data_IF_843882877651
#
_entry.id   IF_843882877651
#
_cell.length_a   1.000
_cell.length_b   1.000
_cell.length_c   1.000
_cell.angle_alpha   90.00
_cell.angle_beta   90.00
_cell.angle_gamma   90.00
#
_symmetry.space_group_name_H-M   'P 1'
#
loop_
_entity.id
_entity.type
_entity.pdbx_description
1 polymer ?
#
# COMPACT_ATOMS: atom_id res chain seq x y z
N UNK A 1 27.90 -15.75 -2.91
CA UNK A 1 26.42 -16.49 -3.29
C UNK A 1 25.29 -15.87 -1.27
N UNK A 2 24.61 -14.86 -1.14
CA UNK A 2 24.51 -14.48 0.02
C UNK A 2 22.38 -15.12 -0.06
N UNK A 3 22.83 -15.90 0.14
CA UNK A 3 21.81 -16.05 1.79
C UNK A 3 20.50 -15.15 1.82
N UNK A 4 19.09 -15.90 0.63
CA UNK A 4 18.26 -15.60 0.88
C UNK A 4 17.43 -15.57 2.27
N UNK A 5 17.65 -14.95 3.48
CA UNK A 5 17.21 -14.77 4.66
C UNK A 5 16.55 -13.63 5.05
N UNK A 6 15.75 -12.94 3.87
CA UNK A 6 14.44 -12.17 4.65
C UNK A 6 13.74 -11.71 4.18
N UNK A 7 12.54 -12.94 3.62
CA UNK A 7 11.76 -12.86 3.38
C UNK A 7 10.47 -14.21 3.76
N UNK A 8 10.76 -14.23 5.37
CA UNK A 8 10.13 -14.95 5.68
C UNK A 8 9.31 -14.68 7.18
N UNK A 9 9.38 -13.53 7.46
CA UNK A 9 8.53 -12.68 8.91
C UNK A 9 7.40 -11.98 8.53
N UNK A 10 7.09 -12.34 7.58
CA UNK A 10 5.01 -11.32 7.31
C UNK A 10 4.18 -11.97 6.83
N UNK A 11 4.52 -13.66 7.17
CA UNK A 11 3.35 -14.60 6.40
C UNK A 11 2.52 -14.88 7.88
N UNK A 12 2.20 -14.56 8.79
CA UNK A 12 1.77 -14.93 9.66
C UNK A 12 -0.06 -14.42 9.41
N UNK A 13 -0.35 -15.68 9.01
CA UNK A 13 -2.02 -15.72 9.36
C UNK A 13 -2.62 -14.77 9.85
N UNK A 14 -3.84 -14.00 8.29
CA UNK A 14 -4.72 -13.74 8.37
C UNK A 14 -5.94 -14.33 8.42
N UNK A 15 -6.29 -15.34 9.00
CA UNK A 15 -6.96 -16.34 8.92
C UNK A 15 -8.58 -15.68 8.94
N UNK A 16 -8.92 -14.80 9.33
CA UNK A 16 -10.06 -13.87 9.13
C UNK A 16 -9.87 -12.52 9.01
N UNK A 17 -9.49 -11.40 8.49
CA UNK A 17 -9.08 -10.31 9.23
C UNK A 17 -10.34 -9.37 7.83
N UNK A 18 -11.16 -8.81 7.96
CA UNK A 18 -12.04 -7.83 7.74
C UNK A 18 -11.09 -6.84 7.79
N UNK A 19 -10.49 -6.22 6.12
CA UNK A 19 -10.30 -4.62 6.15
C UNK A 19 -9.87 -3.68 7.49
N UNK A 20 -8.85 -3.62 8.37
CA UNK A 20 -9.53 -2.50 9.36
C UNK A 20 -10.29 -1.28 8.62
N UNK A 21 -10.51 -0.34 9.20
CA UNK A 21 -11.74 1.22 8.37
C UNK A 21 -10.73 1.86 7.98
N UNK A 22 -9.40 2.06 9.07
CA UNK A 22 -8.36 2.30 8.32
C UNK A 22 -7.69 2.31 7.29
N UNK A 23 -7.17 0.95 6.94
CA UNK A 23 -6.98 0.15 5.76
C UNK A 23 -7.96 0.41 4.70
N UNK A 24 -9.07 0.25 4.73
CA UNK A 24 -10.56 0.60 3.67
C UNK A 24 -10.40 1.97 3.34
N UNK A 25 -10.22 3.17 4.29
CA UNK A 25 -10.49 4.61 4.08
C UNK A 25 -8.82 4.77 2.71
N UNK A 26 -7.70 4.31 3.38
CA UNK A 26 -6.42 3.93 2.73
C UNK A 26 -6.94 3.78 1.30
N UNK A 27 -7.40 2.70 0.98
CA UNK A 27 -7.67 1.64 -0.49
C UNK A 27 -8.52 2.63 -1.07
N UNK A 28 -9.54 3.73 -0.43
CA UNK A 28 -10.36 4.46 -1.15
C UNK A 28 -9.60 5.85 -1.65
N UNK A 29 -9.05 6.30 -1.00
CA UNK A 29 -8.18 7.67 -1.36
C UNK A 29 -6.92 7.63 -2.16
N UNK A 30 -6.50 6.24 -1.89
CA UNK A 30 -5.83 5.93 -3.20
C UNK A 30 -6.78 5.66 -4.67
N UNK A 31 -7.66 5.07 -4.27
CA UNK A 31 -8.41 4.91 -5.62
C UNK A 31 -9.24 5.70 -6.27
N UNK A 32 -9.43 6.87 -5.63
CA UNK A 32 -10.11 8.09 -6.10
C UNK A 32 -9.24 9.41 -6.47
N UNK A 33 -7.81 9.11 -6.27
CA UNK A 33 -6.87 9.91 -6.30
C UNK A 33 -6.23 9.26 -7.65
N UNK A 34 -5.99 8.58 -7.64
CA UNK A 34 -5.40 7.57 -9.12
C UNK A 34 -5.90 7.34 -10.13
N UNK A 35 -5.69 8.00 -11.32
CA UNK A 35 -6.05 7.78 -12.44
C UNK A 35 -6.11 6.12 -12.87
N UNK A 36 -7.09 5.51 -13.82
CA UNK A 36 -6.44 3.73 -14.37
C UNK A 36 -5.78 2.98 -13.36
N UNK A 37 -6.81 2.88 -12.07
CA UNK A 37 -5.97 1.70 -11.45
C UNK A 37 -6.27 0.59 -11.62
N UNK A 38 -6.01 -0.45 -11.99
CA UNK A 38 -6.18 -1.60 -12.42
C UNK A 38 -6.52 -2.28 -10.70
N UNK A 39 -5.70 -2.25 -9.70
CA UNK A 39 -5.65 -3.13 -8.64
C UNK A 39 -5.25 -2.35 -7.14
N UNK A 40 -5.42 -2.20 -6.24
CA UNK A 40 -5.04 -1.61 -5.03
C UNK A 40 -5.30 -2.45 -3.90
N UNK A 41 -4.31 -2.44 -3.18
CA UNK A 41 -3.98 -3.37 -1.93
C UNK A 41 -3.70 -3.19 -0.98
N UNK A 42 -4.09 -2.48 0.43
CA UNK A 42 -3.33 -1.94 1.19
C UNK A 42 -3.02 -2.55 2.53
N UNK A 43 -2.52 -3.13 3.32
CA UNK A 43 -1.99 -4.06 4.58
C UNK A 43 -1.29 -3.28 5.39
N UNK A 44 -1.96 -3.38 6.79
CA UNK A 44 -1.75 -2.46 8.05
C UNK A 44 -0.77 -3.31 8.86
N UNK A 45 0.72 -2.74 8.90
CA UNK A 45 1.71 -3.60 9.00
C UNK A 45 2.17 -3.05 10.45
N UNK A 46 1.44 -2.00 11.40
CA UNK A 46 1.41 -1.20 12.41
C UNK A 46 0.77 -1.97 13.25
N UNK A 47 0.51 -3.80 13.26
CA UNK A 47 -0.30 -4.32 14.29
C UNK A 47 -1.54 -3.41 14.75
N UNK A 48 -2.58 -3.00 13.90
CA UNK A 48 -3.67 -2.40 13.68
C UNK A 48 -3.78 -0.67 15.00
N UNK A 49 -2.46 -0.28 14.88
CA UNK A 49 -2.32 1.34 15.35
C UNK A 49 -2.38 2.29 13.81
N UNK A 50 -2.46 1.64 13.06
CA UNK A 50 -2.99 2.62 11.74
C UNK A 50 -2.03 3.60 11.23
N UNK A 51 -0.82 3.47 11.81
CA UNK A 51 0.19 4.50 11.61
C UNK A 51 1.55 3.90 10.02
N UNK A 52 1.13 2.91 9.92
CA UNK A 52 2.12 2.53 8.42
C UNK A 52 1.67 1.35 8.03
N UNK A 53 1.21 1.70 6.65
CA UNK A 53 0.69 0.70 5.63
C UNK A 53 1.53 0.15 4.93
N UNK A 54 1.40 -1.06 4.39
CA UNK A 54 2.32 -1.14 3.04
C UNK A 54 1.33 -1.21 1.70
N UNK A 55 1.12 -0.76 1.14
CA UNK A 55 0.67 -0.15 -0.21
C UNK A 55 1.20 -1.20 -1.75
N UNK A 56 0.61 -1.71 -2.18
CA UNK A 56 0.54 -2.23 -3.42
C UNK A 56 -0.64 -1.55 -4.63
N UNK A 57 0.15 -0.92 -5.50
CA UNK A 57 -1.07 -0.26 -6.24
C UNK A 57 -0.54 -0.31 -7.91
N UNK A 58 -0.90 -1.13 -8.71
CA UNK A 58 -1.08 -1.29 -9.95
C UNK A 58 -1.89 -0.55 -11.10
N UNK A 59 -1.34 1.09 -11.54
CA UNK A 59 -2.08 1.11 -12.28
C UNK A 59 -1.42 1.95 -13.76
N UNK A 60 -2.04 2.38 -15.00
CA UNK A 60 -1.48 2.41 -15.85
C UNK A 60 -0.70 3.91 -15.90
N UNK A 61 -1.28 4.84 -15.04
CA UNK A 61 -0.52 6.11 -14.96
C UNK A 61 1.01 6.03 -14.68
N UNK A 62 1.33 5.33 -13.82
CA UNK A 62 2.48 4.81 -13.42
C UNK A 62 3.40 4.76 -14.88
N UNK A 63 3.11 4.05 -16.11
CA UNK A 63 3.65 4.15 -17.11
C UNK A 63 4.42 5.85 -17.75
N UNK A 64 5.97 5.33 -17.64
CA UNK A 64 6.45 6.32 -17.91
C UNK A 64 7.45 7.49 -17.04
N UNK A 65 6.70 6.90 -15.34
CA UNK A 65 7.27 7.77 -14.02
C UNK A 65 8.61 6.76 -13.64
N UNK A 66 9.37 7.80 -13.49
CA UNK A 66 10.66 7.20 -12.61
C UNK A 66 10.11 6.46 -11.16
N UNK A 67 10.50 5.76 -10.77
CA UNK A 67 10.03 4.93 -9.09
C UNK A 67 9.77 5.57 -8.38
N UNK A 68 10.82 6.79 -7.82
CA UNK A 68 10.69 7.97 -7.21
C UNK A 68 9.66 8.80 -7.35
N UNK A 69 9.00 9.32 -8.56
CA UNK A 69 7.96 9.88 -9.13
C UNK A 69 6.39 9.46 -8.50
N UNK A 70 6.62 7.58 -8.82
CA UNK A 70 5.33 6.99 -8.65
C UNK A 70 5.46 7.16 -6.99
N UNK A 71 6.40 6.83 -6.20
CA UNK A 71 6.46 7.24 -4.78
C UNK A 71 6.05 8.36 -3.94
N UNK A 72 6.20 9.32 -4.77
CA UNK A 72 5.95 10.82 -4.27
C UNK A 72 4.43 10.92 -4.75
N UNK A 73 4.24 10.53 -6.04
CA UNK A 73 2.46 10.38 -5.82
C UNK A 73 1.90 10.00 -4.97
N UNK A 74 2.12 8.47 -4.59
CA UNK A 74 1.45 8.14 -3.25
C UNK A 74 1.66 8.28 -1.72
N UNK A 75 2.77 8.82 -1.89
CA UNK A 75 2.90 9.82 -0.65
C UNK A 75 2.42 11.01 -0.63
N UNK A 76 1.87 11.73 -1.19
CA UNK A 76 1.40 12.95 -1.64
C UNK A 76 0.32 12.61 -0.61
N UNK A 77 -0.34 11.63 -1.61
CA UNK A 77 -2.01 10.60 -0.71
C UNK A 77 -1.81 10.24 0.44
N UNK A 78 -0.50 9.77 1.16
CA UNK A 78 -1.13 9.39 2.15
C UNK A 78 -0.80 10.74 3.17
N UNK A 79 -0.45 11.46 2.67
CA UNK A 79 -0.19 13.08 3.68
C UNK A 79 -1.33 13.51 3.79
N UNK A 80 -2.28 13.33 2.88
CA UNK A 80 -3.33 13.92 3.55
C UNK A 80 -4.49 13.04 4.22
N UNK A 81 -4.70 12.15 4.22
CA UNK A 81 -4.69 10.98 5.73
C UNK A 81 -4.40 11.27 6.81
N UNK A 82 -3.36 11.82 7.13
CA UNK A 82 -3.14 12.45 8.70
C UNK A 82 -3.12 13.61 8.94
#
# INVERSE_FOLDING_TARGET
MLSARNRLFYFGVRLCSAKTPAEQRMAQLLKENITDVTKVEVNDVSSGCGSMFTVFVESSSFKGLSRVAQHKMITGEYNSYT
#
